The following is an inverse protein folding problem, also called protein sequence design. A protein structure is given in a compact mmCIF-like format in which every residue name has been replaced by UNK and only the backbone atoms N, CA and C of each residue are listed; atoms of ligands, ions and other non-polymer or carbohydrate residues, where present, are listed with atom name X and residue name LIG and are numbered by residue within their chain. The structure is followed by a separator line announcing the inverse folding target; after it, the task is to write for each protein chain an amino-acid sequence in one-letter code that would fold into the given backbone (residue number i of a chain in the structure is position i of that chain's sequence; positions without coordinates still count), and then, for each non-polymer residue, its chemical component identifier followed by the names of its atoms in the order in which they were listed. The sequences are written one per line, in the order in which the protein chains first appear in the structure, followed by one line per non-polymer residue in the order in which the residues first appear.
data_IF_649122339782
#
_entry.id   IF_649122339782
#
_cell.length_a   1.000
_cell.length_b   1.000
_cell.length_c   1.000
_cell.angle_alpha   90.00
_cell.angle_beta   90.00
_cell.angle_gamma   90.00
#
_symmetry.space_group_name_H-M   'P 1'
#
loop_
_entity.id
_entity.type
_entity.pdbx_description
1 polymer ?
#
# COMPACT_ATOMS: atom_id res chain seq x y z
N UNK A 1 27.56 13.01 -2.97
CA UNK A 1 26.36 12.10 -3.35
C UNK A 1 25.00 12.78 -2.40
N UNK A 2 24.30 13.45 -3.56
CA UNK A 2 22.99 14.00 -2.32
C UNK A 2 22.11 13.22 -2.26
N UNK A 3 22.09 13.15 -0.69
CA UNK A 3 21.45 12.20 0.04
C UNK A 3 19.57 12.73 0.31
N UNK A 4 19.22 12.59 -1.24
CA UNK A 4 17.56 12.71 -1.04
C UNK A 4 17.33 12.13 0.11
N UNK A 5 16.39 12.37 1.11
CA UNK A 5 15.36 11.71 2.42
C UNK A 5 15.04 10.48 1.25
N UNK A 6 15.15 9.14 1.91
CA UNK A 6 13.83 8.32 1.59
C UNK A 6 12.44 8.89 1.41
N UNK A 7 12.12 9.15 0.15
CA UNK A 7 10.57 9.72 0.29
C UNK A 7 9.80 8.75 0.12
N UNK A 8 9.07 9.28 1.80
CA UNK A 8 7.76 8.76 1.92
C UNK A 8 6.91 9.45 0.99
N UNK A 9 5.65 8.51 1.13
CA UNK A 9 4.61 9.18 0.92
C UNK A 9 4.27 10.39 1.34
N UNK A 10 3.94 11.25 0.43
CA UNK A 10 3.02 12.68 1.03
C UNK A 10 1.86 11.86 1.72
N UNK A 11 1.35 13.33 2.17
CA UNK A 11 0.14 12.93 3.32
C UNK A 11 -0.69 14.10 1.86
N UNK A 12 -1.74 13.64 1.78
CA UNK A 12 -2.80 14.31 0.82
C UNK A 12 -4.50 14.11 2.11
N UNK A 13 -4.84 15.34 2.71
CA UNK A 13 -6.08 15.16 2.62
C UNK A 13 -7.19 15.65 1.68
N UNK A 14 -8.51 14.63 1.84
CA UNK A 14 -9.72 15.05 1.07
C UNK A 14 -10.71 15.48 1.82
N UNK A 15 -11.84 16.12 1.57
CA UNK A 15 -12.69 15.93 2.18
C UNK A 15 -13.61 14.92 3.21
N UNK A 16 -12.94 13.67 2.60
CA UNK A 16 -13.72 12.71 3.43
C UNK A 16 -12.47 11.70 3.86
N UNK A 17 -11.38 12.01 3.64
CA UNK A 17 -10.36 10.91 3.80
C UNK A 17 -8.97 11.28 3.41
N UNK A 18 -7.79 10.50 4.38
CA UNK A 18 -6.49 10.84 4.55
C UNK A 18 -5.54 9.50 3.24
N UNK A 19 -5.05 10.22 2.14
CA UNK A 19 -4.37 9.27 1.93
C UNK A 19 -2.51 9.57 2.44
N UNK A 20 -2.00 8.51 2.76
CA UNK A 20 -0.74 8.31 3.55
C UNK A 20 0.20 7.33 3.12
N UNK A 21 1.28 6.90 3.18
CA UNK A 21 2.05 6.10 3.79
C UNK A 21 1.61 4.57 4.35
N UNK A 22 1.62 4.02 4.01
CA UNK A 22 1.74 2.62 4.23
C UNK A 22 2.13 2.48 6.21
N UNK A 23 1.47 2.09 7.03
CA UNK A 23 2.20 1.62 7.99
C UNK A 23 2.14 -0.09 8.16
N UNK A 24 2.54 -0.26 9.84
CA UNK A 24 3.19 -1.70 9.27
C UNK A 24 1.52 -2.25 9.99
N UNK A 25 1.00 -1.46 11.05
CA UNK A 25 -0.65 -1.71 11.52
C UNK A 25 -1.43 -2.12 10.24
N UNK A 26 -1.58 -1.54 9.49
CA UNK A 26 -1.98 -1.54 8.08
C UNK A 26 -2.38 -3.14 7.61
N UNK A 27 -1.23 -3.35 7.72
CA UNK A 27 -0.88 -4.81 7.10
C UNK A 27 -2.11 -6.01 7.01
N UNK A 28 -2.85 -6.00 9.04
CA UNK A 28 -4.35 -7.16 8.49
C UNK A 28 -5.26 -6.51 7.99
N UNK A 29 -5.52 -5.51 8.00
CA UNK A 29 -6.38 -4.90 6.92
C UNK A 29 -6.26 -5.27 5.22
N UNK A 30 -5.16 -5.09 4.74
CA UNK A 30 -4.72 -5.28 3.71
C UNK A 30 -4.66 -6.54 3.00
N UNK A 31 -4.37 -7.12 4.24
CA UNK A 31 -4.39 -9.13 3.87
C UNK A 31 -5.15 -9.62 3.79
N UNK A 32 -6.51 -9.21 4.97
CA UNK A 32 -7.98 -9.53 4.71
C UNK A 32 -8.39 -8.85 3.64
N UNK A 33 -7.92 -7.97 2.98
CA UNK A 33 -9.21 -7.20 1.68
C UNK A 33 -8.82 -8.33 0.45
N UNK A 34 -7.27 -8.35 0.56
CA UNK A 34 -6.77 -9.71 -0.42
C UNK A 34 -7.26 -10.56 -0.65
N UNK A 35 -7.94 -11.21 0.23
CA UNK A 35 -8.49 -12.86 0.59
C UNK A 35 -9.64 -13.13 -0.40
N UNK A 36 -10.74 -11.33 -0.48
CA UNK A 36 -11.95 -11.45 -0.99
C UNK A 36 -11.83 -11.84 -2.24
N UNK A 37 -12.70 -12.93 -3.06
CA UNK A 37 -12.93 -12.84 -4.15
C UNK A 37 -13.34 -11.81 -5.11
N UNK A 38 -14.28 -10.51 -4.68
CA UNK A 38 -14.69 -9.58 -4.87
C UNK A 38 -14.04 -8.65 -5.27
N UNK A 39 -12.40 -8.50 -4.59
CA UNK A 39 -11.39 -7.57 -4.59
C UNK A 39 -10.25 -8.33 -5.93
N UNK A 40 -10.03 -9.58 -6.21
CA UNK A 40 -9.41 -10.05 -6.63
C UNK A 40 -10.09 -10.34 -7.92
N UNK A 41 -11.56 -10.38 -8.26
CA UNK A 41 -12.04 -10.60 -9.77
C UNK A 41 -11.64 -10.20 -10.54
N UNK A 42 -11.15 -8.33 -10.86
CA UNK A 42 -10.32 -8.05 -11.95
C UNK A 42 -9.07 -8.03 -11.70
N UNK A 43 -8.26 -8.56 -10.66
CA UNK A 43 -6.56 -8.30 -10.38
C UNK A 43 -6.34 -9.50 -9.82
N UNK A 44 -6.35 -10.51 -11.15
CA UNK A 44 -5.57 -11.58 -11.06
C UNK A 44 -6.69 -12.70 -11.11
N UNK A 45 -7.73 -12.66 -10.48
CA UNK A 45 -8.49 -13.67 -10.45
C UNK A 45 -8.57 -14.50 -9.14
N UNK A 46 -7.81 -14.57 -8.21
CA UNK A 46 -7.52 -15.83 -7.36
C UNK A 46 -7.05 -15.06 -5.96
N UNK A 47 -7.80 -15.02 -4.94
CA UNK A 47 -7.56 -14.28 -3.45
C UNK A 47 -5.98 -14.41 -3.03
N UNK A 48 -5.32 -14.02 -2.57
CA UNK A 48 -3.79 -13.52 -2.50
C UNK A 48 -3.85 -14.87 -1.17
N UNK A 49 -2.72 -15.54 -1.21
CA UNK A 49 -1.90 -15.50 0.23
C UNK A 49 -1.60 -14.76 1.11
N UNK A 50 -1.13 -15.05 2.59
CA UNK A 50 -0.89 -13.60 3.53
C UNK A 50 0.33 -13.46 3.12
N UNK A 51 1.52 -14.27 2.75
CA UNK A 51 2.42 -14.16 2.35
C UNK A 51 3.03 -13.64 0.88
N UNK A 52 2.07 -13.42 -0.04
CA UNK A 52 2.01 -12.79 -1.09
C UNK A 52 1.57 -11.70 -1.04
N UNK A 53 0.32 -11.20 -0.03
CA UNK A 53 0.44 -9.53 0.65
C UNK A 53 0.93 -9.14 0.96
N UNK A 54 1.36 -9.66 1.72
CA UNK A 54 2.87 -9.22 2.56
C UNK A 54 4.18 -8.68 1.39
N UNK A 55 4.54 -9.41 0.38
CA UNK A 55 5.27 -9.31 -0.35
C UNK A 55 5.06 -8.19 -0.88
N UNK A 56 3.96 -7.77 -1.49
CA UNK A 56 3.49 -6.65 -2.19
C UNK A 56 3.01 -5.14 -1.36
N UNK A 57 2.73 -5.64 -0.54
CA UNK A 57 2.74 -4.53 0.77
C UNK A 57 4.21 -3.72 1.16
N UNK A 58 4.96 -4.69 1.30
CA UNK A 58 6.57 -4.22 1.23
C UNK A 58 7.03 -3.66 -0.02
N UNK A 59 6.94 -3.90 -0.85
CA UNK A 59 6.86 -3.33 -2.13
C UNK A 59 6.31 -1.70 -2.38
N UNK A 60 5.38 -1.78 -1.90
CA UNK A 60 4.65 -0.55 -2.20
C UNK A 60 5.35 0.62 -1.61
N UNK A 61 5.68 0.17 0.10
CA UNK A 61 6.74 1.14 1.26
C UNK A 61 8.25 1.91 -0.22
N UNK A 62 8.75 0.36 -0.79
CA UNK A 62 9.76 0.31 -1.61
C UNK A 62 9.71 1.76 -2.86
N UNK A 63 8.58 1.34 -3.39
CA UNK A 63 8.21 2.11 -4.56
C UNK A 63 8.37 3.98 -4.48
N UNK A 64 8.01 4.54 -2.91
CA UNK A 64 8.29 5.46 -2.57
C UNK A 64 9.64 5.79 -2.33
N UNK A 65 10.04 5.22 -1.87
CA UNK A 65 11.71 5.18 -1.56
C UNK A 65 12.83 5.21 -2.65
N UNK A 66 12.11 4.72 -3.97
CA UNK A 66 13.23 4.33 -4.60
C UNK A 66 13.16 5.04 -6.18
N UNK A 67 11.23 5.53 -6.32
CA UNK A 67 11.05 5.90 -7.70
C UNK A 67 10.60 7.30 -7.04
N UNK A 68 10.20 7.78 -6.34
CA UNK A 68 9.41 9.21 -5.68
C UNK A 68 8.29 9.30 -5.66
N UNK A 69 7.30 7.82 -6.41
CA UNK A 69 6.03 7.68 -6.20
C UNK A 69 5.38 6.11 -5.96
N UNK A 70 4.07 5.99 -5.36
CA UNK A 70 4.11 4.33 -5.09
C UNK A 70 2.39 4.43 -4.76
N UNK A 71 1.92 3.50 -4.04
CA UNK A 71 0.79 3.34 -3.68
C UNK A 71 0.67 4.22 -1.84
N UNK A 72 -1.03 4.46 -2.00
CA UNK A 72 -1.38 4.81 -0.09
C UNK A 72 -2.01 4.12 0.42
N UNK A 73 -2.13 4.09 1.34
CA UNK A 73 -3.27 3.84 2.32
C UNK A 73 -4.11 4.55 2.31
N UNK A 74 -5.51 4.48 2.44
CA UNK A 74 -6.67 5.52 2.46
C UNK A 74 -7.17 5.20 3.89
N UNK A 75 -7.77 6.54 4.45
CA UNK A 75 -8.58 6.16 5.67
C UNK A 75 -9.04 7.27 6.12
N UNK A 76 -10.30 7.53 6.70
CA UNK A 76 -11.27 8.17 7.05
C UNK A 76 -10.78 9.70 7.80
#
# INVERSE_FOLDING_TARGET
MNNSPATSAPVIGTKRTILRAHQLGDFEAYAAMWTDPVVTRFIGGKPRTREESWMRFLRHAGLWSLLGYGFWAIEE
#
